data_IF_390503594857
#
_entry.id   IF_390503594857
#
_cell.length_a   1.000
_cell.length_b   1.000
_cell.length_c   1.000
_cell.angle_alpha   90.00
_cell.angle_beta   90.00
_cell.angle_gamma   90.00
#
_symmetry.space_group_name_H-M   'P 1'
#
loop_
_entity.id
_entity.type
_entity.pdbx_description
1 polymer ?
#
# COMPACT_ATOMS: atom_id res chain seq x y z
N UNK A 1 17.47 6.29 -3.22
CA UNK A 1 16.75 8.04 -1.99
C UNK A 1 16.66 9.04 -2.83
N UNK A 2 15.79 8.94 -3.57
CA UNK A 2 15.47 10.63 -3.90
C UNK A 2 13.43 10.51 -3.79
N UNK A 3 13.29 10.79 -2.07
CA UNK A 3 11.83 11.28 -1.38
C UNK A 3 11.70 12.52 -2.35
N UNK A 4 10.63 11.78 -3.35
CA UNK A 4 9.60 12.83 -4.18
C UNK A 4 8.91 13.64 -3.55
N UNK A 5 9.42 15.05 -2.70
CA UNK A 5 8.96 15.88 -1.78
C UNK A 5 8.16 17.04 -2.99
N UNK A 6 7.09 16.57 -3.82
CA UNK A 6 6.24 17.41 -4.56
C UNK A 6 5.13 18.08 -3.64
N UNK A 7 5.23 19.69 -3.76
CA UNK A 7 4.36 20.32 -2.79
C UNK A 7 2.63 19.91 -3.65
N UNK A 8 1.94 19.62 -2.48
CA UNK A 8 0.43 19.35 -2.81
C UNK A 8 0.09 20.60 -3.64
N UNK A 9 -0.24 21.13 -4.74
CA UNK A 9 -0.51 22.26 -5.11
C UNK A 9 -2.01 22.32 -4.73
N UNK A 10 -3.07 22.63 -3.65
CA UNK A 10 -4.21 22.43 -3.56
C UNK A 10 -4.83 23.52 -4.71
N UNK A 11 -4.72 23.21 -6.09
CA UNK A 11 -6.52 23.44 -7.13
C UNK A 11 -7.53 23.61 -6.22
N UNK A 12 -7.89 24.77 -5.53
CA UNK A 12 -8.96 25.52 -5.53
C UNK A 12 -10.10 24.80 -7.16
N UNK A 13 -10.63 23.65 -6.98
CA UNK A 13 -11.62 23.65 -8.53
C UNK A 13 -12.53 24.19 -8.23
N UNK A 14 -13.50 24.57 -8.65
CA UNK A 14 -14.93 25.67 -9.18
C UNK A 14 -15.61 24.52 -9.54
N UNK A 15 -16.74 24.69 -8.71
CA UNK A 15 -18.01 23.59 -8.43
C UNK A 15 -18.56 23.67 -9.91
N UNK A 16 -18.82 22.54 -10.81
CA UNK A 16 -19.90 22.25 -11.93
C UNK A 16 -20.90 21.28 -10.92
N UNK A 17 -22.00 22.00 -10.79
CA UNK A 17 -22.88 20.85 -10.76
C UNK A 17 -23.87 20.19 -11.79
N UNK A 18 -23.50 18.74 -12.38
CA UNK A 18 -24.50 18.08 -12.95
C UNK A 18 -24.99 17.35 -12.26
N UNK A 19 -26.96 17.70 -12.45
CA UNK A 19 -27.87 16.51 -11.70
C UNK A 19 -27.81 15.06 -12.86
N UNK A 20 -27.53 14.08 -11.86
CA UNK A 20 -27.75 12.79 -12.78
C UNK A 20 -28.70 12.43 -11.81
N UNK A 21 -30.08 11.54 -12.18
CA UNK A 21 -31.29 10.96 -11.49
C UNK A 21 -30.74 9.48 -11.71
N UNK A 22 -31.28 8.77 -10.47
CA UNK A 22 -31.98 7.37 -10.16
C UNK A 22 -31.03 6.96 -9.25
N UNK A 23 -31.34 6.54 -8.01
CA UNK A 23 -31.63 5.29 -7.74
C UNK A 23 -30.20 4.19 -6.99
N UNK A 24 -29.30 5.06 -7.77
CA UNK A 24 -28.01 4.42 -6.98
C UNK A 24 -27.50 5.68 -6.18
N UNK A 25 -27.94 7.32 -6.42
CA UNK A 25 -27.51 8.18 -5.40
C UNK A 25 -27.49 8.18 -3.92
N UNK A 26 -28.85 7.83 -4.07
CA UNK A 26 -29.61 7.50 -2.35
C UNK A 26 -29.04 6.73 -1.56
N UNK A 27 -28.01 5.45 -1.76
CA UNK A 27 -27.35 4.79 -1.21
C UNK A 27 -25.92 4.74 -1.33
N UNK A 28 -25.50 5.65 -1.89
CA UNK A 28 -24.01 6.23 -2.07
C UNK A 28 -24.39 7.15 -1.48
N UNK A 29 -25.22 8.08 -1.35
CA UNK A 29 -25.43 9.18 -0.06
C UNK A 29 -25.11 8.61 1.15
N UNK A 30 -25.71 7.83 1.25
CA UNK A 30 -26.26 7.19 2.73
C UNK A 30 -24.83 6.81 3.49
N UNK A 31 -24.35 6.08 2.17
CA UNK A 31 -22.77 5.37 2.70
C UNK A 31 -21.75 6.15 2.83
N UNK A 32 -22.17 7.75 1.73
CA UNK A 32 -21.09 8.58 2.18
C UNK A 32 -21.44 9.25 3.25
N UNK A 33 -22.53 9.50 4.08
CA UNK A 33 -22.92 10.13 4.64
C UNK A 33 -22.37 9.45 6.35
N UNK A 34 -22.75 8.36 6.35
CA UNK A 34 -21.68 7.39 7.29
C UNK A 34 -20.55 7.40 7.23
N UNK A 35 -20.10 7.28 6.65
CA UNK A 35 -18.26 7.51 6.61
C UNK A 35 -17.96 8.94 6.76
N UNK A 36 -18.39 9.98 6.25
CA UNK A 36 -18.06 11.24 6.30
C UNK A 36 -19.51 12.73 6.61
N UNK A 37 -19.69 12.06 8.19
CA UNK A 37 -20.85 12.45 8.69
C UNK A 37 -20.73 13.87 8.88
N UNK A 38 -22.42 15.04 8.49
CA UNK A 38 -22.18 15.97 8.77
C UNK A 38 -21.29 16.61 10.05
N UNK A 39 -20.89 16.07 11.07
CA UNK A 39 -20.70 16.73 12.74
C UNK A 39 -19.92 15.38 12.89
N UNK A 40 -18.82 15.23 13.45
CA UNK A 40 -18.06 14.52 14.46
C UNK A 40 -18.39 14.98 15.89
N UNK A 41 -19.53 15.12 16.69
CA UNK A 41 -19.63 15.09 17.96
C UNK A 41 -18.37 15.34 18.87
N UNK A 42 -17.87 14.23 19.26
CA UNK A 42 -16.76 13.57 19.89
C UNK A 42 -15.53 14.96 19.97
N UNK A 43 -14.98 15.70 19.01
CA UNK A 43 -14.14 16.37 18.50
C UNK A 43 -14.54 17.52 17.96
N UNK A 44 -15.99 17.97 17.86
CA UNK A 44 -16.40 19.29 17.60
C UNK A 44 -16.43 19.66 16.17
N UNK A 45 -15.98 18.64 15.24
CA UNK A 45 -15.55 19.26 14.29
C UNK A 45 -17.07 18.86 13.17
N UNK A 46 -16.83 19.93 12.38
CA UNK A 46 -18.33 20.02 11.16
C UNK A 46 -18.00 20.20 10.06
N UNK A 47 -18.35 19.62 9.02
CA UNK A 47 -18.40 19.36 7.89
C UNK A 47 -18.26 20.65 7.34
N UNK A 48 -17.63 21.35 6.76
CA UNK A 48 -17.82 22.77 6.06
C UNK A 48 -18.37 22.63 4.38
N UNK A 49 -18.20 21.40 3.50
CA UNK A 49 -18.42 21.32 2.03
C UNK A 49 -19.38 19.77 1.98
N UNK A 50 -20.25 19.87 1.02
CA UNK A 50 -20.61 18.67 0.73
C UNK A 50 -19.70 17.79 0.42
N UNK A 51 -19.83 16.01 0.61
CA UNK A 51 -19.28 15.01 0.16
C UNK A 51 -18.74 14.91 -1.00
N UNK A 52 -18.15 15.04 -1.37
CA UNK A 52 -17.91 15.03 -3.08
C UNK A 52 -17.17 13.37 -3.35
N UNK A 53 -17.81 13.00 -4.48
CA UNK A 53 -17.51 11.51 -4.79
C UNK A 53 -16.64 11.75 -6.24
N UNK A 54 -15.60 11.05 -6.11
CA UNK A 54 -14.74 10.67 -7.95
C UNK A 54 -14.57 9.12 -7.70
N UNK A 55 -15.11 8.76 -9.01
CA UNK A 55 -14.90 7.01 -9.40
C UNK A 55 -13.98 6.69 -10.85
N UNK A 56 -13.88 5.71 -11.05
CA UNK A 56 -12.38 5.57 -11.68
C UNK A 56 -11.67 6.54 -12.06
N UNK A 57 -11.73 6.82 -13.22
CA UNK A 57 -10.84 8.08 -14.38
C UNK A 57 -11.06 9.28 -13.91
N UNK A 58 -12.23 9.65 -13.30
CA UNK A 58 -12.67 11.01 -12.66
C UNK A 58 -11.23 11.41 -11.61
N UNK A 59 -10.38 10.46 -10.79
CA UNK A 59 -9.87 10.77 -9.76
C UNK A 59 -8.39 11.94 -10.10
N UNK A 60 -8.58 11.69 -11.78
CA UNK A 60 -7.29 12.61 -12.18
C UNK A 60 -8.53 14.08 -12.20
N UNK A 61 -9.15 14.52 -12.14
CA UNK A 61 -10.32 15.28 -11.63
C UNK A 61 -9.40 16.11 -10.03
N UNK A 62 -9.04 15.05 -9.10
CA UNK A 62 -9.22 15.34 -7.64
C UNK A 62 -7.53 15.74 -7.63
N UNK A 63 -6.83 14.16 -7.64
CA UNK A 63 -5.26 14.31 -7.46
C UNK A 63 -4.87 14.24 -9.04
N UNK A 64 -4.39 15.12 -9.84
CA UNK A 64 -3.72 15.59 -10.93
C UNK A 64 -2.02 14.95 -10.79
N UNK A 65 -1.73 13.78 -11.45
CA UNK A 65 0.03 13.67 -11.41
C UNK A 65 -0.23 12.35 -10.49
N UNK A 66 -1.33 12.50 -9.92
CA UNK A 66 -1.15 11.17 -8.23
C UNK A 66 -2.22 10.06 -8.75
N UNK A 67 -2.90 10.08 -9.31
CA UNK A 67 -3.92 9.42 -9.72
C UNK A 67 -3.48 7.65 -10.33
N UNK A 68 -2.03 7.76 -10.79
CA UNK A 68 -2.01 6.33 -11.53
C UNK A 68 -1.56 5.58 -10.79
N UNK A 69 -0.87 5.75 -9.18
CA UNK A 69 -0.70 4.72 -9.05
C UNK A 69 -1.99 4.41 -8.12
N UNK A 70 -3.06 5.34 -7.92
CA UNK A 70 -4.42 4.47 -7.38
C UNK A 70 -4.66 3.39 -7.99
N UNK A 71 -4.75 3.80 -9.63
CA UNK A 71 -5.09 3.11 -10.46
C UNK A 71 -4.75 1.71 -10.10
N UNK A 72 -3.07 1.61 -10.39
CA UNK A 72 -2.19 0.35 -10.32
C UNK A 72 -2.42 -0.24 -9.19
N UNK A 73 -3.06 0.33 -8.16
CA UNK A 73 -3.66 -0.86 -6.79
C UNK A 73 -5.42 -0.58 -6.64
N UNK A 74 -6.48 -0.44 -8.49
CA UNK A 74 -7.40 -0.84 -8.49
C UNK A 74 -8.41 0.05 -7.81
N UNK A 75 -8.46 0.98 -8.09
CA UNK A 75 -9.11 2.19 -7.15
C UNK A 75 -10.50 2.06 -7.78
N UNK A 76 -11.55 2.80 -7.36
CA UNK A 76 -13.11 2.32 -7.11
C UNK A 76 -12.97 3.74 -7.29
N UNK A 77 -13.26 4.17 -6.07
CA UNK A 77 -13.81 5.84 -5.66
C UNK A 77 -12.76 6.51 -4.74
N UNK A 78 -13.30 7.57 -4.91
CA UNK A 78 -12.87 7.89 -3.42
C UNK A 78 -13.82 9.73 -2.86
N UNK A 79 -14.25 9.20 -1.69
CA UNK A 79 -15.46 10.00 -0.74
C UNK A 79 -14.42 10.78 -0.22
N UNK A 80 -14.79 12.31 -0.13
CA UNK A 80 -14.24 13.70 -0.12
C UNK A 80 -14.70 14.69 1.04
N UNK A 81 -14.40 15.10 1.81
CA UNK A 81 -14.87 16.53 2.28
C UNK A 81 -14.06 17.27 3.17
N UNK A 82 -14.27 17.97 3.27
CA UNK A 82 -13.17 19.11 4.50
C UNK A 82 -14.37 19.28 5.62
N UNK A 83 -13.81 19.84 6.79
CA UNK A 83 -14.07 19.96 8.04
C UNK A 83 -13.62 20.94 8.97
N UNK A 84 -13.63 21.64 9.76
CA UNK A 84 -13.61 22.55 10.43
C UNK A 84 -13.54 22.44 11.99
N UNK A 85 -12.71 22.73 12.78
CA UNK A 85 -13.08 22.50 14.43
C UNK A 85 -12.28 23.67 14.86
N UNK A 86 -12.85 24.71 15.04
CA UNK A 86 -12.35 26.22 15.38
C UNK A 86 -11.56 27.45 14.69
N UNK A 87 -10.28 27.34 14.68
CA UNK A 87 -9.97 27.98 13.47
C UNK A 87 -8.71 27.21 12.71
N UNK A 88 -9.16 25.42 12.74
CA UNK A 88 -8.26 24.65 12.05
C UNK A 88 -9.57 23.66 10.96
N UNK A 89 -8.69 23.80 9.76
CA UNK A 89 -9.41 22.98 8.72
C UNK A 89 -8.42 21.76 8.29
N UNK A 90 -9.46 20.63 7.84
CA UNK A 90 -9.04 19.52 7.67
C UNK A 90 -9.57 19.20 6.16
N UNK A 91 -9.31 18.14 5.30
CA UNK A 91 -9.87 17.52 4.42
C UNK A 91 -9.63 15.72 4.72
N UNK A 92 -10.34 15.40 4.30
CA UNK A 92 -10.60 13.85 4.88
C UNK A 92 -10.95 12.91 3.21
N UNK A 93 -10.50 12.22 3.23
CA UNK A 93 -10.66 11.15 2.15
C UNK A 93 -10.39 9.93 2.06
N UNK A 94 -11.36 8.93 1.97
CA UNK A 94 -11.67 7.83 2.15
C UNK A 94 -12.07 6.81 1.06
N UNK A 95 -10.46 6.93 0.26
CA UNK A 95 -10.46 5.71 -0.90
C UNK A 95 -10.74 4.49 -0.96
N UNK A 96 -11.82 4.10 -1.71
CA UNK A 96 -12.03 2.27 -1.73
C UNK A 96 -11.43 2.19 -2.64
N UNK A 97 -10.88 0.42 -2.64
CA UNK A 97 -10.03 -0.20 -3.26
C UNK A 97 -10.86 -1.51 -3.73
N UNK A 98 -10.35 -2.49 -5.29
CA UNK A 98 -10.91 -3.80 -5.78
C UNK A 98 -11.34 -4.95 -4.73
N UNK A 99 -9.94 -5.17 -3.85
CA UNK A 99 -9.72 -5.88 -2.68
C UNK A 99 -8.95 -5.21 -1.71
N UNK A 100 -8.88 -5.84 -0.27
CA UNK A 100 -8.20 -5.11 0.77
C UNK A 100 -6.82 -5.76 0.77
N UNK A 101 -5.90 -6.53 -0.36
CA UNK A 101 -4.76 -6.17 -0.40
C UNK A 101 -4.35 -5.42 -1.48
N UNK A 102 -5.15 -4.75 -2.21
CA UNK A 102 -4.93 -3.58 -3.13
C UNK A 102 -4.48 -2.34 -2.26
N UNK A 103 -5.98 -2.44 -1.46
CA UNK A 103 -5.70 -1.01 -0.36
C UNK A 103 -4.15 -1.03 0.47
N UNK A 104 -3.84 -2.50 1.11
CA UNK A 104 -2.12 -2.21 1.58
C UNK A 104 -1.49 -2.00 1.16
N UNK A 105 -1.99 -2.36 -0.18
CA UNK A 105 -0.58 -2.61 -1.12
C UNK A 105 -0.26 -0.98 -0.86
N UNK A 106 -1.46 -0.40 -1.78
CA UNK A 106 -1.06 1.09 -1.73
C UNK A 106 -0.64 2.09 -0.71
N UNK A 107 -1.36 1.72 0.44
CA UNK A 107 -0.53 2.28 2.17
C UNK A 107 0.58 2.11 2.76
N UNK A 108 0.95 0.48 2.21
CA UNK A 108 2.41 0.75 2.13
C UNK A 108 3.26 1.11 1.18
N UNK A 109 3.22 1.61 0.23
CA UNK A 109 3.58 2.45 -1.09
C UNK A 109 3.82 3.41 0.00
N UNK A 110 2.66 4.35 0.39
CA UNK A 110 2.43 5.65 0.85
C UNK A 110 3.73 6.18 2.20
N UNK A 111 3.61 5.05 3.01
CA UNK A 111 4.19 5.07 4.29
C UNK A 111 5.79 5.26 4.00
N UNK A 112 6.27 6.46 4.75
CA UNK A 112 7.22 6.73 4.94
C UNK A 112 8.17 5.86 5.87
N UNK A 113 9.67 6.01 5.40
CA UNK A 113 10.29 5.04 5.69
C UNK A 113 10.66 5.42 7.52
N UNK A 114 10.36 6.11 8.06
CA UNK A 114 10.49 6.42 9.28
C UNK A 114 8.67 7.10 9.75
N UNK A 115 7.97 6.10 9.92
CA UNK A 115 6.67 6.88 10.59
C UNK A 115 6.49 6.66 11.71
N UNK A 116 5.56 7.77 12.31
CA UNK A 116 5.09 7.57 14.20
C UNK A 116 3.82 6.72 13.47
N UNK A 117 4.01 5.49 14.11
CA UNK A 117 2.74 4.16 13.72
C UNK A 117 2.04 5.04 15.00
N UNK A 118 0.63 4.62 14.29
CA UNK A 118 -0.96 4.41 15.26
C UNK A 118 -1.36 3.81 15.06
N UNK A 119 -2.15 3.18 16.24
CA UNK A 119 -3.29 1.68 16.42
C UNK A 119 -4.59 2.09 15.93
N UNK A 120 -4.82 2.16 14.54
CA UNK A 120 -5.80 2.59 13.48
C UNK A 120 -6.13 1.51 12.33
N UNK A 121 -7.13 0.33 12.30
CA UNK A 121 -7.41 -0.11 11.23
C UNK A 121 -5.99 -1.35 11.31
N UNK A 122 -5.86 -1.58 9.78
CA UNK A 122 -4.84 -3.09 10.19
C UNK A 122 -2.67 -1.91 10.47
N UNK A 123 -2.64 -0.70 9.91
CA UNK A 123 -1.87 0.07 10.05
C UNK A 123 -2.10 1.20 9.75
N UNK A 124 -1.40 1.94 10.63
CA UNK A 124 -1.70 4.00 10.24
C UNK A 124 -0.21 4.66 10.92
N UNK A 125 -0.04 5.69 10.47
CA UNK A 125 0.76 6.11 10.56
C UNK A 125 0.60 8.00 10.75
N UNK A 126 0.86 8.80 11.37
CA UNK A 126 1.45 10.49 11.12
C UNK A 126 2.50 10.85 10.89
N UNK A 127 1.96 11.49 9.89
CA UNK A 127 3.08 12.55 8.65
C UNK A 127 2.74 13.89 9.61
N UNK A 128 3.92 14.96 9.25
CA UNK A 128 3.88 16.67 9.63
C UNK A 128 2.50 16.88 9.54
N UNK A 129 1.66 16.65 8.73
CA UNK A 129 0.29 17.21 8.36
C UNK A 129 -0.65 16.22 8.12
N UNK A 130 -0.35 14.99 7.99
CA UNK A 130 -1.29 13.70 7.74
C UNK A 130 -1.37 13.15 8.69
N UNK A 131 -2.53 12.29 8.40
CA UNK A 131 -3.01 11.34 9.80
C UNK A 131 -3.59 9.62 7.73
N UNK A 132 -2.90 8.40 7.95
CA UNK A 132 -3.03 7.76 6.72
C UNK A 132 -3.32 6.35 7.65
N UNK A 133 -4.32 5.65 6.96
CA UNK A 133 -4.55 4.05 8.02
C UNK A 133 -5.44 3.58 6.50
N UNK A 134 -5.18 2.41 6.92
CA UNK A 134 -5.45 1.20 5.86
C UNK A 134 -6.47 -0.09 6.70
N UNK A 135 -8.08 -0.24 6.11
CA UNK A 135 -8.56 -1.28 6.75
C UNK A 135 -9.89 -1.51 5.97
N UNK A 136 -9.73 -3.03 5.63
CA UNK A 136 -10.27 -3.31 4.98
C UNK A 136 -9.87 -2.87 3.25
N UNK A 137 -11.52 -2.82 2.28
CA UNK A 137 -10.53 -2.17 1.26
C UNK A 137 -10.29 -0.44 1.11
N UNK A 138 -10.02 -0.05 1.94
CA UNK A 138 -10.18 1.11 2.36
C UNK A 138 -8.93 2.04 2.78
N UNK A 139 -8.34 2.93 2.34
CA UNK A 139 -7.20 3.91 2.61
C UNK A 139 -7.92 5.07 3.41
N UNK A 140 -7.51 5.55 3.68
CA UNK A 140 -8.47 6.73 4.59
C UNK A 140 -7.24 7.77 4.71
N UNK A 141 -7.10 8.91 4.11
CA UNK A 141 -6.22 9.87 4.22
C UNK A 141 -7.19 11.27 4.92
N UNK A 142 -6.22 11.91 6.15
CA UNK A 142 -6.69 13.09 6.57
C UNK A 142 -5.63 14.07 6.54
N UNK A 143 -5.88 15.27 5.71
CA UNK A 143 -4.57 16.09 5.62
C UNK A 143 -5.11 17.58 6.64
N UNK A 144 -4.38 18.07 7.19
CA UNK A 144 -4.03 19.03 8.14
C UNK A 144 -3.40 20.44 7.07
N UNK A 145 -3.95 21.60 7.29
CA UNK A 145 -3.21 22.97 6.62
C UNK A 145 -2.06 23.32 7.30
N UNK A 146 -1.58 22.88 8.60
CA UNK A 146 -0.44 23.03 9.30
C UNK A 146 0.03 22.09 9.87
N UNK A 147 1.54 22.19 10.82
CA UNK A 147 2.04 20.78 11.38
C UNK A 147 1.81 21.10 13.17
N UNK A 148 0.81 21.90 13.18
CA UNK A 148 1.07 22.48 15.05
C UNK A 148 0.07 20.82 15.72
N UNK A 149 0.51 21.03 17.22
CA UNK A 149 0.13 19.73 17.82
C UNK A 149 -1.46 19.88 17.95
N UNK A 150 -2.16 20.79 17.79
CA UNK A 150 -3.51 21.12 17.86
C UNK A 150 -4.17 20.04 16.73
N UNK A 151 -3.77 20.43 15.45
CA UNK A 151 -4.11 19.90 14.12
C UNK A 151 -3.49 18.54 13.84
N UNK A 152 -2.74 18.08 15.11
CA UNK A 152 -2.22 16.76 14.82
C UNK A 152 -3.21 15.74 16.01
N UNK A 153 -3.62 16.35 17.00
CA UNK A 153 -4.55 16.07 17.85
C UNK A 153 -5.95 15.71 17.10
N UNK A 154 -6.36 16.77 15.89
CA UNK A 154 -7.60 16.74 15.41
C UNK A 154 -7.78 15.83 14.37
N UNK A 155 -6.49 15.42 13.87
CA UNK A 155 -6.48 14.67 12.69
C UNK A 155 -6.42 13.17 13.27
N UNK A 156 -5.59 12.71 14.25
CA UNK A 156 -5.64 11.58 14.90
C UNK A 156 -6.90 11.73 15.72
N UNK A 157 -7.87 12.36 16.71
CA UNK A 157 -9.32 12.26 16.72
C UNK A 157 -9.95 11.99 15.55
N UNK A 158 -10.04 12.31 14.58
CA UNK A 158 -11.04 12.07 13.48
C UNK A 158 -11.02 11.31 12.74
N UNK A 159 -10.02 10.73 12.37
CA UNK A 159 -9.40 8.93 11.66
C UNK A 159 -9.70 8.19 12.60
N UNK A 160 -9.78 8.07 13.88
CA UNK A 160 -10.30 7.09 15.00
C UNK A 160 -11.91 6.87 14.92
N UNK A 161 -12.76 7.92 14.76
CA UNK A 161 -14.21 8.11 14.69
C UNK A 161 -14.38 7.45 13.14
N UNK A 162 -13.82 8.12 11.97
CA UNK A 162 -13.32 7.34 10.60
C UNK A 162 -13.45 5.99 10.63
N UNK A 163 -12.45 5.42 11.35
CA UNK A 163 -12.19 3.80 11.48
C UNK A 163 -13.38 3.51 12.03
N UNK A 164 -14.23 3.96 12.85
CA UNK A 164 -15.51 3.13 13.60
C UNK A 164 -17.04 2.61 12.34
N UNK A 165 -16.50 3.65 11.04
CA UNK A 165 -16.96 3.58 10.45
C UNK A 165 -16.93 2.82 8.95
N UNK A 166 -15.63 2.75 8.57
CA UNK A 166 -14.73 2.26 7.75
C UNK A 166 -15.08 0.48 8.37
N UNK A 167 -15.69 -0.32 7.09
CA UNK A 167 -16.14 -1.92 7.01
C UNK A 167 -14.90 -2.69 6.64
N UNK A 168 -14.67 -3.52 7.12
CA UNK A 168 -13.93 -4.95 6.66
C UNK A 168 -12.88 -5.23 7.61
N UNK A 169 -11.74 -6.20 7.43
CA UNK A 169 -10.80 -6.79 8.13
C UNK A 169 -9.63 -6.06 8.42
N UNK A 170 -9.36 -6.03 9.71
CA UNK A 170 -8.24 -5.71 10.62
C UNK A 170 -7.24 -6.73 10.31
N UNK A 171 -7.09 -7.57 9.36
CA UNK A 171 -6.10 -8.69 9.17
C UNK A 171 -5.27 -8.16 8.09
N UNK A 172 -3.89 -8.13 8.21
CA UNK A 172 -3.05 -7.83 6.89
C UNK A 172 -3.37 -9.01 6.07
N UNK A 173 -2.76 -8.61 4.84
CA UNK A 173 -2.83 -9.59 3.58
C UNK A 173 -2.36 -10.94 3.97
N UNK A 174 -2.85 -12.26 4.06
CA UNK A 174 -2.57 -13.39 4.40
C UNK A 174 -1.35 -13.68 3.89
N UNK A 175 -1.00 -13.65 2.58
CA UNK A 175 0.54 -13.98 2.24
C UNK A 175 1.81 -13.35 2.75
N UNK A 176 1.69 -12.23 3.75
CA UNK A 176 2.38 -11.82 4.88
C UNK A 176 3.02 -13.36 5.63
N UNK A 177 1.61 -13.83 6.27
CA UNK A 177 2.00 -14.84 6.79
C UNK A 177 3.21 -16.37 6.41
N UNK A 178 3.38 -15.39 4.91
CA UNK A 178 4.19 -17.08 4.43
C UNK A 178 5.81 -16.57 4.60
N UNK A 179 6.03 -15.16 5.35
CA UNK A 179 6.90 -14.96 5.21
C UNK A 179 7.71 -15.05 6.72
N UNK A 180 9.04 -14.87 7.27
CA UNK A 180 9.77 -16.05 8.03
C UNK A 180 9.89 -14.48 9.36
N UNK A 181 9.81 -14.83 10.63
CA UNK A 181 9.67 -13.78 11.62
C UNK A 181 10.70 -12.89 12.02
N UNK A 182 11.75 -14.12 12.19
CA UNK A 182 13.06 -13.77 12.91
C UNK A 182 13.69 -13.05 11.78
N UNK A 183 14.67 -12.13 12.30
CA UNK A 183 15.42 -11.23 11.70
C UNK A 183 14.68 -10.02 10.63
N UNK A 184 13.69 -10.18 10.52
CA UNK A 184 12.51 -9.27 9.85
C UNK A 184 12.83 -7.70 10.28
N UNK A 185 13.14 -7.16 9.51
CA UNK A 185 13.05 -5.09 9.83
C UNK A 185 11.05 -4.79 9.64
N UNK A 186 11.21 -4.17 11.02
CA UNK A 186 9.78 -3.59 11.45
C UNK A 186 9.14 -2.86 10.18
N UNK A 187 7.98 -2.93 9.47
CA UNK A 187 7.26 -1.88 8.97
C UNK A 187 7.82 -1.97 7.45
N UNK A 188 8.39 -3.09 7.18
CA UNK A 188 8.88 -3.41 5.59
C UNK A 188 8.23 -4.37 4.63
N UNK A 189 6.83 -4.65 5.05
CA UNK A 189 5.72 -5.58 4.81
C UNK A 189 5.40 -4.46 3.71
N UNK A 190 5.35 -4.93 2.46
CA UNK A 190 5.12 -4.16 1.25
C UNK A 190 3.93 -4.83 0.09
N UNK A 191 2.82 -4.93 -0.65
CA UNK A 191 2.40 -5.51 -1.53
C UNK A 191 2.79 -4.61 -2.90
N UNK A 192 3.45 -5.02 -3.78
CA UNK A 192 3.25 -4.24 -4.95
C UNK A 192 2.82 -4.98 -6.08
N UNK A 193 1.15 -4.00 -6.35
CA UNK A 193 0.53 -4.30 -7.25
C UNK A 193 1.19 -4.57 -9.13
N UNK A 194 1.68 -3.98 -9.35
CA UNK A 194 2.26 -3.33 -10.34
C UNK A 194 3.94 -3.43 -10.07
N UNK A 195 4.97 -3.82 -11.52
CA UNK A 195 6.27 -3.24 -11.45
C UNK A 195 7.16 -3.89 -10.37
N UNK A 196 7.06 -5.09 -10.26
CA UNK A 196 8.32 -5.52 -8.98
C UNK A 196 9.67 -5.13 -9.61
N UNK A 197 10.32 -4.36 -8.61
CA UNK A 197 11.80 -4.34 -9.84
C UNK A 197 11.67 -3.18 -10.78
N UNK A 198 11.03 -2.51 -10.90
CA UNK A 198 11.07 -2.04 -12.43
C UNK A 198 10.38 -2.77 -13.27
N UNK A 199 9.96 -4.24 -13.06
CA UNK A 199 9.47 -4.80 -14.74
C UNK A 199 8.06 -4.91 -14.46
N UNK A 200 7.76 -4.39 -15.72
CA UNK A 200 5.71 -4.31 -16.10
C UNK A 200 5.13 -5.76 -15.85
N UNK A 201 5.95 -6.67 -16.13
CA UNK A 201 5.81 -8.43 -16.06
C UNK A 201 5.27 -8.69 -14.54
N UNK A 202 6.01 -8.05 -13.87
CA UNK A 202 5.96 -8.58 -12.41
C UNK A 202 5.10 -7.93 -11.46
N UNK A 203 3.81 -8.50 -11.79
CA UNK A 203 2.88 -7.52 -10.82
C UNK A 203 2.39 -8.70 -9.19
N UNK A 204 1.72 -8.32 -8.51
CA UNK A 204 1.51 -8.85 -7.41
C UNK A 204 2.44 -9.59 -6.18
N UNK A 205 3.38 -8.85 -6.46
CA UNK A 205 4.74 -9.19 -5.41
C UNK A 205 4.24 -8.84 -3.67
N UNK A 206 4.39 -9.88 -3.10
CA UNK A 206 4.87 -9.28 -1.56
C UNK A 206 6.25 -9.23 -0.93
N UNK A 207 6.82 -8.40 -0.39
CA UNK A 207 8.35 -8.40 0.05
C UNK A 207 8.16 -7.93 1.23
N UNK A 208 9.25 -8.41 2.14
CA UNK A 208 9.82 -8.14 3.35
C UNK A 208 10.95 -8.11 3.49
N UNK A 209 11.38 -6.98 4.56
CA UNK A 209 13.37 -7.07 3.79
C UNK A 209 13.73 -7.14 5.92
N UNK A 210 14.53 -7.97 5.92
CA UNK A 210 15.94 -8.65 6.92
C UNK A 210 17.12 -8.30 6.82
N UNK A 211 17.61 -7.98 8.54
CA UNK A 211 18.83 -7.67 8.75
C UNK A 211 20.03 -8.43 9.26
N UNK A 212 20.76 -9.34 8.20
CA UNK A 212 21.04 -10.63 8.00
C UNK A 212 22.43 -10.18 8.30
N UNK A 213 23.31 -10.14 9.20
CA UNK A 213 24.60 -9.46 9.57
C UNK A 213 25.04 -7.95 9.46
N UNK A 214 25.79 -7.49 8.87
CA UNK A 214 25.74 -5.78 8.26
C UNK A 214 24.91 -5.80 7.04
N UNK A 215 24.39 -6.75 6.51
CA UNK A 215 23.77 -6.17 5.20
C UNK A 215 21.55 -6.39 5.04
N UNK A 216 21.50 -5.71 4.28
CA UNK A 216 19.69 -5.90 4.14
C UNK A 216 19.18 -6.57 2.83
N UNK A 217 18.66 -7.66 3.23
CA UNK A 217 18.29 -8.26 2.12
C UNK A 217 16.68 -8.42 2.02
N UNK A 218 15.62 -8.27 0.95
CA UNK A 218 14.51 -8.75 0.65
C UNK A 218 14.17 -10.03 0.38
N UNK A 219 13.02 -10.45 1.00
CA UNK A 219 12.32 -11.65 0.51
C UNK A 219 11.55 -11.08 -0.24
N UNK A 220 10.93 -12.02 -1.62
CA UNK A 220 9.71 -11.69 -2.37
C UNK A 220 9.44 -12.89 -2.71
N UNK A 221 7.79 -13.10 -2.87
CA UNK A 221 7.14 -13.74 -3.52
C UNK A 221 5.64 -13.31 -3.88
N UNK A 222 5.12 -14.04 -5.13
CA UNK A 222 4.18 -14.11 -5.85
C UNK A 222 3.85 -15.49 -6.11
N UNK A 223 2.24 -15.70 -6.26
CA UNK A 223 1.72 -16.55 -6.52
C UNK A 223 2.04 -17.00 -8.15
N UNK A 224 2.25 -18.21 -8.82
CA UNK A 224 2.76 -18.11 -10.23
C UNK A 224 2.19 -19.86 -10.76
N UNK A 225 0.95 -19.94 -10.44
CA UNK A 225 0.77 -21.61 -10.48
C UNK A 225 1.39 -22.26 -11.77
N UNK A 226 1.82 -21.74 -12.97
CA UNK A 226 1.78 -21.97 -14.16
C UNK A 226 3.40 -21.58 -14.21
N UNK A 227 4.10 -21.20 -13.39
CA UNK A 227 5.69 -20.46 -14.17
C UNK A 227 5.64 -19.27 -15.46
N UNK A 228 4.35 -18.76 -15.33
CA UNK A 228 4.42 -17.91 -17.01
C UNK A 228 5.05 -16.41 -16.53
N UNK A 229 5.34 -16.47 -14.75
CA UNK A 229 6.21 -15.25 -14.36
C UNK A 229 7.06 -15.17 -14.37
N UNK A 230 7.69 -16.74 -14.14
CA UNK A 230 9.31 -17.33 -13.70
C UNK A 230 9.60 -17.07 -15.48
N UNK A 231 9.03 -17.86 -15.97
CA UNK A 231 9.38 -17.87 -17.25
C UNK A 231 9.79 -16.40 -17.96
N UNK A 232 8.56 -15.44 -18.12
CA UNK A 232 9.06 -14.04 -18.48
C UNK A 232 10.20 -13.27 -17.54
N UNK A 233 9.97 -13.20 -16.82
CA UNK A 233 11.51 -12.74 -15.52
C UNK A 233 12.87 -13.57 -16.18
N UNK A 234 13.02 -14.99 -16.52
CA UNK A 234 14.01 -15.25 -16.75
C UNK A 234 14.64 -15.38 -18.20
N UNK A 235 13.39 -14.55 -19.23
CA UNK A 235 13.74 -14.37 -20.52
C UNK A 235 14.31 -12.66 -20.28
N UNK A 236 13.65 -11.88 -19.24
CA UNK A 236 14.53 -10.64 -18.89
C UNK A 236 15.67 -10.59 -18.67
N UNK A 237 16.11 -11.79 -17.42
CA UNK A 237 17.27 -11.29 -16.84
C UNK A 237 18.53 -12.08 -17.34
N UNK A 238 19.79 -10.70 -18.18
CA UNK A 238 20.73 -11.15 -18.78
C UNK A 238 21.90 -11.63 -17.86
N UNK A 239 22.76 -12.34 -18.37
CA UNK A 239 23.93 -13.19 -17.71
C UNK A 239 23.37 -13.77 -16.37
N UNK A 240 22.65 -14.81 -16.46
CA UNK A 240 21.80 -15.54 -15.15
C UNK A 240 23.26 -16.45 -15.71
N UNK A 241 22.79 -17.09 -13.73
CA UNK A 241 24.13 -18.25 -13.63
C UNK A 241 23.44 -19.17 -12.98
N UNK A 242 24.03 -20.13 -12.42
CA UNK A 242 23.03 -21.53 -12.09
C UNK A 242 22.87 -21.17 -10.34
N UNK A 243 21.11 -21.24 -9.75
CA UNK A 243 20.87 -21.18 -8.37
C UNK A 243 22.14 -22.29 -7.67
N UNK A 244 22.00 -22.18 -6.54
CA UNK A 244 22.53 -23.29 -5.88
C UNK A 244 21.94 -25.01 -5.89
N UNK A 245 22.66 -25.83 -6.04
CA UNK A 245 21.82 -27.19 -6.39
C UNK A 245 21.37 -27.50 -5.20
N UNK A 246 21.61 -26.94 -4.04
CA UNK A 246 21.21 -27.41 -2.79
C UNK A 246 19.60 -26.86 -2.08
N UNK A 247 19.29 -25.59 -3.02
CA UNK A 247 17.95 -25.17 -3.15
C UNK A 247 16.80 -25.75 -3.06
N UNK A 248 16.07 -25.84 -2.23
CA UNK A 248 14.89 -27.17 -2.27
C UNK A 248 13.89 -26.41 -3.98
N UNK A 249 14.90 -25.75 -4.58
CA UNK A 249 13.33 -25.38 -5.88
C UNK A 249 12.73 -26.29 -6.46
N UNK A 250 11.69 -25.67 -7.24
CA UNK A 250 10.60 -27.10 -7.95
C UNK A 250 11.77 -27.47 -9.32
N UNK A 251 11.77 -28.92 -9.59
CA UNK A 251 11.92 -29.10 -10.91
C UNK A 251 13.30 -28.00 -11.25
N UNK A 252 14.16 -27.51 -10.74
CA UNK A 252 15.51 -26.81 -10.99
C UNK A 252 14.82 -25.65 -11.42
N UNK A 253 13.53 -24.98 -11.14
CA UNK A 253 13.52 -23.55 -12.20
C UNK A 253 13.59 -22.70 -11.04
N UNK A 254 15.14 -22.40 -11.19
CA UNK A 254 15.72 -21.32 -10.53
C UNK A 254 17.02 -20.75 -11.20
N UNK A 255 17.32 -18.88 -10.99
CA UNK A 255 18.39 -18.59 -11.50
C UNK A 255 18.61 -17.83 -10.79
N UNK A 256 20.29 -17.55 -10.69
CA UNK A 256 20.62 -16.28 -9.88
C UNK A 256 20.56 -14.95 -11.51
N UNK A 257 20.58 -14.12 -10.97
CA UNK A 257 21.81 -12.31 -12.24
C UNK A 257 21.46 -11.72 -11.22
N UNK A 258 22.90 -10.92 -11.46
CA UNK A 258 22.86 -9.18 -11.22
C UNK A 258 21.78 -8.16 -11.65
N UNK A 259 21.88 -7.39 -11.12
CA UNK A 259 20.81 -6.46 -11.10
C UNK A 259 21.74 -4.86 -10.14
N UNK A 260 22.00 -3.64 -10.91
CA UNK A 260 22.44 -2.49 -10.87
C UNK A 260 21.78 -1.92 -9.11
N UNK A 261 20.67 -1.93 -9.19
CA UNK A 261 20.19 -1.67 -7.72
C UNK A 261 19.79 -2.40 -6.80
N UNK A 262 19.94 -3.65 -7.12
CA UNK A 262 18.81 -4.98 -6.43
C UNK A 262 20.00 -6.02 -5.87
N UNK A 263 21.17 -5.66 -6.72
CA UNK A 263 22.04 -6.77 -6.46
C UNK A 263 22.32 -8.02 -6.60
N UNK A 264 22.77 -9.12 -6.33
CA UNK A 264 22.88 -10.52 -7.31
C UNK A 264 21.27 -10.79 -6.45
N UNK A 265 20.28 -11.03 -7.20
CA UNK A 265 19.13 -11.81 -6.79
C UNK A 265 18.92 -12.86 -7.14
N UNK A 266 18.43 -14.14 -6.59
CA UNK A 266 17.85 -15.42 -6.30
C UNK A 266 16.24 -15.31 -6.80
N UNK A 267 16.47 -15.82 -7.45
CA UNK A 267 14.58 -16.81 -8.11
C UNK A 267 14.50 -17.96 -8.10
N UNK A 268 13.66 -18.40 -8.13
CA UNK A 268 12.79 -19.96 -8.45
C UNK A 268 11.70 -19.94 -7.84
N UNK A 269 11.05 -21.38 -8.51
CA UNK A 269 9.36 -21.46 -8.33
C UNK A 269 9.34 -22.27 -6.60
N UNK A 270 8.84 -22.51 -6.27
CA UNK A 270 8.40 -23.14 -5.16
C UNK A 270 6.64 -23.00 -4.55
N UNK A 271 6.45 -24.87 -4.86
CA UNK A 271 4.89 -24.50 -4.12
C UNK A 271 4.54 -23.71 -4.98
N UNK A 272 4.53 -23.48 -6.47
CA UNK A 272 3.39 -23.08 -7.14
C UNK A 272 3.53 -21.16 -6.87
N UNK A 273 4.42 -20.83 -5.92
CA UNK A 273 5.19 -18.90 -5.97
C UNK A 273 6.24 -19.04 -6.60
N UNK A 274 6.32 -18.00 -7.13
CA UNK A 274 7.76 -17.80 -7.59
C UNK A 274 8.37 -17.20 -6.11
N UNK A 275 9.25 -17.74 -5.49
CA UNK A 275 9.81 -16.50 -4.81
C UNK A 275 11.58 -16.28 -5.11
N UNK A 276 11.99 -15.73 -3.61
CA UNK A 276 13.28 -15.25 -3.98
C UNK A 276 13.89 -13.88 -3.11
N UNK A 277 15.23 -13.85 -3.10
CA UNK A 277 16.29 -12.54 -2.31
C UNK A 277 16.80 -11.66 -3.03
N UNK A 278 16.85 -10.40 -2.68
CA UNK A 278 17.58 -9.52 -3.41
C UNK A 278 18.77 -9.57 -2.18
N UNK A 279 19.56 -8.91 -2.86
CA UNK A 279 21.65 -9.28 -2.28
C UNK A 279 21.75 -10.83 -1.74
N UNK A 280 21.58 -11.79 -2.43
CA UNK A 280 22.02 -13.11 -2.59
C UNK A 280 23.57 -13.19 -2.35
N UNK A 281 24.14 -13.96 -1.09
CA UNK A 281 25.37 -14.31 -1.23
C UNK A 281 25.22 -16.06 -0.27
N UNK A 282 26.14 -16.63 -0.13
CA UNK A 282 26.09 -18.06 0.20
C UNK A 282 26.42 -17.60 1.46
N UNK A 283 26.79 -16.64 2.42
CA UNK A 283 26.69 -16.53 3.92
C UNK A 283 25.23 -16.66 4.33
N UNK A 284 24.24 -16.34 3.16
CA UNK A 284 22.76 -16.02 3.67
C UNK A 284 21.79 -16.81 3.41
N UNK A 285 22.58 -18.09 2.55
CA UNK A 285 21.64 -19.54 1.81
C UNK A 285 20.76 -20.36 3.04
N UNK A 286 21.46 -20.44 4.52
CA UNK A 286 21.15 -21.32 5.39
C UNK A 286 19.33 -20.00 5.80
N UNK A 287 19.51 -19.19 5.77
CA UNK A 287 18.61 -18.44 6.32
C UNK A 287 17.31 -18.41 5.47
N UNK A 288 18.16 -18.66 4.14
CA UNK A 288 16.84 -18.27 2.43
C UNK A 288 16.49 -20.02 2.31
N UNK A 289 17.45 -20.92 2.28
CA UNK A 289 16.70 -22.30 2.24
C UNK A 289 15.89 -22.60 3.45
N UNK A 290 15.75 -22.53 4.45
CA UNK A 290 15.04 -22.20 5.80
C UNK A 290 13.44 -22.54 5.68
N UNK A 291 13.65 -20.65 4.91
CA UNK A 291 12.17 -19.87 4.53
C UNK A 291 11.89 -20.74 2.98
N UNK A 292 12.83 -21.15 2.61
CA UNK A 292 11.93 -21.99 1.05
C UNK A 292 11.70 -22.92 1.36
N UNK A 293 12.18 -23.68 2.44
CA UNK A 293 11.40 -25.23 3.12
C UNK A 293 10.27 -24.85 3.95
N UNK A 294 10.01 -23.92 4.43
CA UNK A 294 8.48 -23.86 5.15
C UNK A 294 7.27 -23.60 4.00
N UNK A 295 7.86 -23.11 2.62
CA UNK A 295 6.86 -22.95 1.99
C UNK A 295 6.16 -23.94 1.16
N UNK A 296 5.43 -24.98 1.90
CA UNK A 296 5.18 -26.68 1.90
C UNK A 296 3.46 -26.25 1.25
#
# INVERSE_FOLDING_TARGET
MNSFRGPVACLLAAAFMLAGCGGGDEANDVSARELLPQKFQEIAAERTTEVRTFVGESLWEYIDGGAEQYHEYGFKEVKTAEYTMGEKDIVVDVYEFSDATNAYGLYSVLRPDEPEIINIGIEGYVAPSSVEFVKGKQVVRLIGFDESSETKALLVGTAKLVEQSVQGTLDPPPAFGLFPISLRIALTDKYLAESFIGQKVLTKFYSQDYGIEAETVTLFLTLDNVADKFQKWSELAENKSDAPSDLAFDNGKSFLYEQSWHGRILVGIKNSKLVGMTNYDDSRKEFFADWLNSLN
#
